data_IF_419858755046
#
_entry.id   IF_419858755046
#
_cell.length_a   1.000
_cell.length_b   1.000
_cell.length_c   1.000
_cell.angle_alpha   90.00
_cell.angle_beta   90.00
_cell.angle_gamma   90.00
#
_symmetry.space_group_name_H-M   'P 1'
#
loop_
_entity.id
_entity.type
_entity.pdbx_description
1 polymer ?
#
# COMPACT_ATOMS: atom_id res chain seq x y z
N UNK A 1 9.45 -26.94 33.50
CA UNK A 1 8.77 -25.95 33.13
C UNK A 1 9.06 -24.90 31.75
N UNK A 2 8.65 -24.80 31.01
CA UNK A 2 9.45 -24.27 29.81
C UNK A 2 9.21 -22.99 29.74
N UNK A 3 9.07 -21.53 30.08
CA UNK A 3 8.98 -20.35 30.01
C UNK A 3 9.45 -19.58 29.03
N UNK A 4 10.56 -20.21 28.46
CA UNK A 4 11.08 -19.14 27.61
C UNK A 4 10.53 -18.94 26.10
N UNK A 5 9.26 -19.48 25.18
CA UNK A 5 8.95 -19.31 24.33
C UNK A 5 7.31 -19.28 24.22
N UNK A 6 6.86 -18.17 24.73
CA UNK A 6 5.08 -18.11 24.37
C UNK A 6 4.37 -18.09 23.49
N UNK A 7 5.48 -18.06 22.34
CA UNK A 7 4.23 -18.01 20.57
C UNK A 7 4.87 -19.63 20.85
N UNK A 8 5.72 -20.36 21.13
CA UNK A 8 5.63 -22.07 20.73
C UNK A 8 4.59 -22.03 21.72
N UNK A 9 4.13 -22.02 22.97
CA UNK A 9 3.35 -22.61 23.86
C UNK A 9 1.74 -22.60 22.77
N UNK A 10 1.62 -21.53 22.16
CA UNK A 10 0.54 -21.03 21.42
C UNK A 10 0.30 -21.86 20.43
N UNK A 11 1.50 -22.66 19.74
CA UNK A 11 1.21 -22.40 18.04
C UNK A 11 1.18 -24.36 18.96
N UNK A 12 1.60 -25.21 19.95
CA UNK A 12 1.03 -26.40 20.37
C UNK A 12 -0.50 -26.54 20.72
N UNK A 13 -1.00 -25.67 21.28
CA UNK A 13 -2.28 -25.58 21.72
C UNK A 13 -3.42 -25.56 20.62
N UNK A 14 -2.85 -24.62 19.46
CA UNK A 14 -3.51 -24.70 18.07
C UNK A 14 -4.65 -26.16 17.70
N UNK A 15 -5.28 -25.52 17.74
CA UNK A 15 -6.14 -26.85 16.38
C UNK A 15 -6.04 -26.99 15.11
N UNK A 16 -5.67 -26.17 14.67
CA UNK A 16 -5.12 -25.87 13.39
C UNK A 16 -4.54 -27.14 12.45
N UNK A 17 -4.17 -28.02 13.45
CA UNK A 17 -3.22 -28.83 12.41
C UNK A 17 -2.80 -30.46 13.09
N UNK A 18 -3.27 -31.92 12.65
CA UNK A 18 -3.41 -32.99 13.03
C UNK A 18 -1.93 -33.46 13.77
N UNK A 19 -0.97 -33.11 12.63
CA UNK A 19 0.09 -33.89 12.77
C UNK A 19 1.23 -32.57 13.01
N UNK A 20 1.30 -32.14 13.99
CA UNK A 20 2.85 -31.63 14.58
C UNK A 20 4.05 -32.21 14.43
N UNK A 21 4.89 -31.66 13.86
CA UNK A 21 6.54 -32.32 14.04
C UNK A 21 7.42 -30.94 14.51
N UNK A 22 8.06 -31.03 15.41
CA UNK A 22 9.28 -30.11 16.19
C UNK A 22 10.34 -30.68 15.43
N UNK A 23 11.36 -29.81 14.69
CA UNK A 23 12.58 -30.06 14.51
C UNK A 23 13.84 -29.42 15.23
N UNK A 24 14.72 -29.45 15.30
CA UNK A 24 15.32 -28.82 15.39
C UNK A 24 16.88 -28.87 14.12
N UNK A 25 16.86 -27.50 13.31
CA UNK A 25 17.53 -27.66 12.96
C UNK A 25 18.61 -26.62 12.80
N UNK A 26 19.49 -27.38 13.20
CA UNK A 26 20.68 -26.17 13.93
C UNK A 26 20.56 -25.59 15.37
N UNK A 27 20.58 -24.31 15.54
CA UNK A 27 20.17 -23.47 16.45
C UNK A 27 18.39 -22.58 16.03
N UNK A 28 17.77 -23.01 15.15
CA UNK A 28 16.82 -23.03 15.35
C UNK A 28 15.84 -23.99 15.35
N UNK A 29 14.52 -23.79 16.11
CA UNK A 29 13.28 -24.53 16.36
C UNK A 29 12.14 -24.75 14.93
N UNK A 30 11.98 -25.46 14.05
CA UNK A 30 11.14 -25.25 13.40
C UNK A 30 10.07 -26.30 13.90
N UNK A 31 8.97 -25.43 13.59
CA UNK A 31 7.57 -26.12 13.83
C UNK A 31 6.93 -26.81 12.27
N UNK A 32 6.52 -28.06 11.95
CA UNK A 32 6.17 -28.05 10.72
C UNK A 32 4.51 -28.59 10.99
N UNK A 33 3.77 -28.71 9.68
CA UNK A 33 1.96 -29.22 9.92
C UNK A 33 2.74 -29.69 8.45
N UNK A 34 2.21 -30.68 8.19
CA UNK A 34 2.03 -31.95 7.12
C UNK A 34 3.14 -31.44 6.33
N UNK A 35 4.47 -31.55 6.07
CA UNK A 35 5.58 -30.75 5.70
C UNK A 35 5.42 -29.75 5.22
N UNK A 36 5.02 -29.06 5.14
CA UNK A 36 5.11 -27.42 5.66
C UNK A 36 5.63 -26.78 6.18
N UNK A 37 6.54 -25.74 6.57
CA UNK A 37 6.64 -24.85 7.63
C UNK A 37 6.16 -24.03 8.00
N UNK A 38 5.83 -24.27 9.29
CA UNK A 38 4.75 -23.39 10.35
C UNK A 38 5.68 -22.09 10.88
N UNK A 39 5.94 -22.80 12.16
CA UNK A 39 7.10 -21.46 12.88
C UNK A 39 8.15 -21.58 12.96
N UNK A 40 9.15 -20.63 12.29
CA UNK A 40 10.35 -20.80 11.92
C UNK A 40 11.38 -19.95 13.51
N UNK A 41 12.06 -20.22 14.08
CA UNK A 41 12.50 -18.86 14.73
C UNK A 41 13.82 -18.04 14.11
N UNK A 42 13.63 -16.95 13.83
CA UNK A 42 13.85 -16.14 12.71
C UNK A 42 15.09 -15.50 13.28
N UNK A 43 15.63 -15.59 12.75
CA UNK A 43 17.45 -14.86 12.88
C UNK A 43 17.34 -12.86 12.27
N UNK A 44 17.03 -12.29 13.17
CA UNK A 44 17.66 -11.07 12.86
C UNK A 44 19.14 -10.33 12.41
N UNK A 45 19.28 -11.39 11.77
CA UNK A 45 20.96 -11.36 11.72
C UNK A 45 21.71 -9.79 11.16
N UNK A 46 20.90 -8.99 10.55
CA UNK A 46 21.09 -7.71 9.78
C UNK A 46 21.20 -6.72 10.24
N UNK A 47 21.86 -5.72 10.60
CA UNK A 47 22.30 -4.12 11.18
C UNK A 47 21.84 -3.24 10.32
N UNK A 48 21.87 -3.63 8.52
CA UNK A 48 21.21 -2.98 7.62
C UNK A 48 20.28 -3.37 6.79
N UNK A 49 19.39 -3.48 7.99
CA UNK A 49 18.27 -3.55 7.52
C UNK A 49 17.09 -2.38 6.46
N UNK A 50 16.99 -2.36 5.69
CA UNK A 50 16.95 -0.76 4.72
C UNK A 50 15.40 -1.11 5.25
N UNK A 51 14.12 -1.97 5.15
CA UNK A 51 13.01 -1.86 5.28
C UNK A 51 12.51 -1.39 6.87
N UNK A 52 12.78 -1.84 8.15
CA UNK A 52 12.79 -1.01 9.40
C UNK A 52 13.19 0.01 9.49
N UNK A 53 14.32 0.92 8.96
CA UNK A 53 14.39 2.13 9.17
C UNK A 53 13.97 2.79 8.08
N UNK A 54 12.97 2.67 7.01
CA UNK A 54 12.38 3.04 6.23
C UNK A 54 10.87 3.46 6.53
N UNK A 55 10.65 2.43 7.21
CA UNK A 55 9.13 2.54 7.70
C UNK A 55 8.98 3.03 8.82
N UNK A 56 10.09 3.44 9.64
CA UNK A 56 10.25 4.04 10.65
C UNK A 56 9.77 5.83 10.40
N UNK A 57 11.20 6.02 9.17
CA UNK A 57 10.51 7.56 8.21
C UNK A 57 9.26 7.77 8.04
N UNK A 58 9.01 6.89 6.93
CA UNK A 58 7.09 7.22 6.88
C UNK A 58 6.54 7.15 7.70
N UNK A 59 6.51 6.38 9.03
CA UNK A 59 5.24 6.74 9.89
C UNK A 59 5.56 7.99 10.62
N UNK A 60 6.99 8.31 11.17
CA UNK A 60 7.41 9.88 11.44
C UNK A 60 7.18 11.21 10.29
N UNK A 61 6.95 10.91 9.25
CA UNK A 61 6.67 11.59 7.98
C UNK A 61 5.43 11.71 8.19
N UNK A 62 4.39 10.83 8.42
CA UNK A 62 2.91 10.61 8.33
C UNK A 62 2.20 11.05 9.75
N UNK A 63 2.85 11.21 10.98
CA UNK A 63 2.65 11.76 12.46
C UNK A 63 2.96 13.10 11.83
N UNK A 64 3.99 13.50 11.60
CA UNK A 64 4.08 15.19 11.73
C UNK A 64 3.15 15.82 10.57
N UNK A 65 2.79 15.27 9.46
CA UNK A 65 1.45 15.83 8.56
C UNK A 65 0.22 15.67 9.10
N UNK A 66 -0.02 14.77 9.77
CA UNK A 66 -1.11 15.25 10.60
C UNK A 66 -0.99 15.95 11.60
N UNK A 67 -0.14 15.22 12.45
CA UNK A 67 0.13 16.61 13.85
C UNK A 67 0.27 18.05 13.39
N UNK A 68 0.99 18.64 12.47
CA UNK A 68 0.57 19.79 11.71
C UNK A 68 -0.72 20.32 11.49
N UNK A 69 -1.98 19.43 10.73
CA UNK A 69 -2.53 19.77 9.78
C UNK A 69 -3.46 19.61 11.52
N UNK A 70 -3.15 19.27 12.52
CA UNK A 70 -4.31 19.48 13.87
C UNK A 70 -3.49 20.68 14.58
N UNK A 71 -2.18 20.97 14.58
CA UNK A 71 -1.79 22.37 15.92
C UNK A 71 -1.78 23.60 14.59
N UNK A 72 -1.86 23.41 13.13
CA UNK A 72 -2.43 24.68 12.94
C UNK A 72 -3.82 24.61 11.92
N UNK A 73 -4.67 24.04 12.69
CA UNK A 73 -5.70 24.34 11.99
C UNK A 73 -6.81 25.42 12.42
N UNK A 74 -6.42 26.19 13.44
CA UNK A 74 -7.35 27.12 14.38
C UNK A 74 -6.32 28.50 13.43
N UNK A 75 -5.12 28.66 13.56
CA UNK A 75 -4.33 29.68 13.27
C UNK A 75 -3.01 29.17 12.80
N UNK A 76 -2.32 29.91 11.68
CA UNK A 76 -1.25 29.74 11.39
C UNK A 76 -0.41 31.54 11.30
N UNK A 77 0.91 31.21 11.43
CA UNK A 77 1.70 32.87 10.85
C UNK A 77 1.33 33.34 9.88
N UNK A 78 0.74 32.34 8.80
CA UNK A 78 0.62 32.52 7.38
C UNK A 78 -1.04 33.19 7.07
N UNK A 79 -2.05 32.52 7.86
CA UNK A 79 -3.28 33.06 7.95
C UNK A 79 -3.85 32.97 8.92
N UNK A 80 -4.01 34.04 10.14
CA UNK A 80 -4.09 34.15 11.78
C UNK A 80 -5.80 33.67 11.53
N UNK A 81 -6.59 33.40 10.81
CA UNK A 81 -7.84 33.55 10.86
C UNK A 81 -8.73 31.96 10.71
N UNK A 82 -8.00 31.23 10.56
CA UNK A 82 -7.97 29.99 9.55
C UNK A 82 -9.21 29.20 10.20
N UNK A 83 -9.58 29.36 11.90
CA UNK A 83 -10.36 28.82 12.09
C UNK A 83 -12.00 29.25 11.38
N UNK A 84 -12.54 30.54 10.95
CA UNK A 84 -12.98 30.81 10.12
C UNK A 84 -13.55 30.56 8.88
N UNK A 85 -12.19 29.58 8.51
CA UNK A 85 -12.44 29.34 7.02
C UNK A 85 -13.31 27.88 7.04
N UNK A 86 -12.93 27.21 8.70
CA UNK A 86 -13.76 26.19 8.78
C UNK A 86 -12.63 24.74 8.22
N UNK A 87 -12.86 23.71 8.23
CA UNK A 87 -12.15 22.63 8.19
C UNK A 87 -11.50 22.18 7.08
N UNK A 88 -12.93 22.26 6.08
CA UNK A 88 -12.27 21.82 4.87
C UNK A 88 -12.93 22.95 4.01
N UNK A 89 -11.43 23.72 3.38
CA UNK A 89 -11.54 24.73 2.55
C UNK A 89 -10.61 24.47 1.23
N UNK A 90 -10.48 24.84 0.23
CA UNK A 90 -9.47 24.73 -0.66
C UNK A 90 -8.01 25.22 -0.80
N UNK A 91 -7.79 26.48 0.13
CA UNK A 91 -7.04 27.61 -0.48
C UNK A 91 -7.64 28.92 -0.08
N UNK A 92 -7.18 29.91 0.44
CA UNK A 92 -7.28 31.52 0.87
C UNK A 92 -7.02 32.24 -0.19
N UNK A 93 -7.37 31.37 -1.45
CA UNK A 93 -6.50 32.38 -2.58
C UNK A 93 -5.12 32.25 -3.06
N UNK A 94 -4.55 33.46 -4.11
CA UNK A 94 -3.11 33.04 -4.99
C UNK A 94 -2.46 34.19 -3.65
N UNK A 95 -2.76 34.95 -2.92
CA UNK A 95 -2.13 35.83 -1.97
C UNK A 95 -0.95 35.32 -1.47
N UNK A 96 -0.32 36.08 -0.76
CA UNK A 96 0.69 35.55 -0.14
C UNK A 96 1.72 34.44 -0.31
N UNK A 97 2.02 34.42 -1.80
CA UNK A 97 2.46 33.26 -2.34
C UNK A 97 1.90 32.27 -2.96
N UNK A 98 0.79 32.01 -2.81
CA UNK A 98 -0.08 30.95 -2.84
C UNK A 98 -0.33 29.99 -1.69
N UNK A 99 -1.74 30.46 -1.04
CA UNK A 99 -2.06 29.52 -0.08
C UNK A 99 -2.93 28.00 -0.29
N UNK A 100 -2.30 27.87 -0.96
CA UNK A 100 -2.61 25.99 -1.67
C UNK A 100 -2.94 25.19 -0.41
N UNK A 101 -3.57 23.72 0.08
CA UNK A 101 -3.62 22.84 1.17
C UNK A 101 -2.98 23.55 2.12
N UNK A 102 -3.98 24.59 2.30
CA UNK A 102 -3.61 25.26 4.13
C UNK A 102 -4.61 24.39 4.97
N UNK A 103 -5.35 24.09 4.51
CA UNK A 103 -6.51 23.31 5.60
C UNK A 103 -6.57 22.31 6.01
N UNK A 104 -6.72 21.76 7.21
CA UNK A 104 -6.59 20.33 8.02
C UNK A 104 -6.97 19.58 7.06
N UNK A 105 -8.70 19.56 6.85
CA UNK A 105 -8.77 18.63 5.43
C UNK A 105 -7.73 18.37 4.59
N UNK A 106 -6.95 18.97 4.13
CA UNK A 106 -5.72 19.05 2.73
C UNK A 106 -4.36 18.04 4.15
N UNK A 107 -4.10 18.51 5.23
CA UNK A 107 -3.20 17.70 5.58
C UNK A 107 -3.75 16.22 5.86
N UNK A 108 -4.86 16.01 6.29
CA UNK A 108 -5.78 14.16 6.02
C UNK A 108 -5.96 13.84 4.36
N UNK A 109 -5.66 14.91 3.73
CA UNK A 109 -5.39 14.27 2.17
C UNK A 109 -4.02 13.79 1.74
N UNK A 110 -2.90 14.26 2.48
CA UNK A 110 -1.57 14.44 2.13
C UNK A 110 -1.25 13.27 3.76
N UNK A 111 -1.83 13.45 4.15
CA UNK A 111 -1.55 12.33 5.12
C UNK A 111 -1.82 10.45 4.53
N UNK A 112 -2.94 9.97 4.38
CA UNK A 112 -3.22 9.27 3.38
C UNK A 112 -2.77 8.78 2.61
N UNK A 113 -1.41 9.49 1.57
CA UNK A 113 -0.57 9.24 0.76
C UNK A 113 0.76 8.30 1.70
N UNK A 114 0.74 9.22 2.69
CA UNK A 114 1.80 8.82 3.33
C UNK A 114 1.51 7.32 3.92
N UNK A 115 0.15 7.54 4.78
CA UNK A 115 0.01 6.19 5.01
C UNK A 115 -0.11 4.90 4.37
N UNK A 116 -0.32 5.34 2.94
CA UNK A 116 -0.27 4.59 2.13
C UNK A 116 1.10 3.76 1.23
N UNK A 117 2.25 4.52 1.59
CA UNK A 117 3.42 4.44 1.12
C UNK A 117 4.21 3.52 2.83
N UNK A 118 3.77 3.95 3.68
CA UNK A 118 4.15 3.22 5.41
C UNK A 118 3.52 1.64 4.95
N UNK A 119 2.46 1.88 4.89
CA UNK A 119 1.73 0.62 4.86
C UNK A 119 2.16 -0.79 3.62
N UNK A 120 2.58 -0.51 2.59
CA UNK A 120 2.95 -0.76 1.54
C UNK A 120 4.05 -1.76 1.74
N UNK A 121 4.94 -0.63 2.38
CA UNK A 121 6.31 -0.68 2.36
C UNK A 121 6.40 -2.19 3.66
N UNK A 122 5.86 -2.31 4.52
CA UNK A 122 5.83 -2.85 5.88
C UNK A 122 5.08 -4.19 5.07
N UNK A 123 4.05 -4.39 4.74
CA UNK A 123 3.75 -5.54 4.02
C UNK A 123 4.33 -5.93 2.56
N UNK A 124 5.26 -5.41 1.99
CA UNK A 124 6.54 -5.73 1.11
C UNK A 124 7.17 -7.10 1.57
N UNK A 125 7.70 -5.86 2.81
CA UNK A 125 9.16 -6.81 3.96
C UNK A 125 8.07 -7.78 4.52
N UNK A 126 6.96 -7.77 4.89
CA UNK A 126 6.50 -8.69 5.17
C UNK A 126 6.20 -9.82 4.41
N UNK A 127 6.00 -10.36 2.92
CA UNK A 127 5.58 -10.99 2.10
C UNK A 127 6.82 -11.12 1.41
N UNK A 128 7.84 -10.80 1.49
CA UNK A 128 9.29 -11.09 0.99
C UNK A 128 10.13 -12.13 2.22
N UNK A 129 10.34 -11.29 3.52
CA UNK A 129 10.89 -11.94 4.47
C UNK A 129 10.06 -13.29 4.74
N UNK A 130 8.78 -13.68 4.91
CA UNK A 130 8.47 -14.83 4.90
C UNK A 130 8.67 -16.10 3.84
N UNK A 131 8.63 -15.38 2.74
CA UNK A 131 8.26 -16.28 1.44
C UNK A 131 9.89 -17.12 1.46
N UNK A 132 10.99 -16.08 2.00
CA UNK A 132 12.49 -16.44 1.90
C UNK A 132 12.87 -16.49 2.84
N UNK A 133 12.76 -16.62 3.92
CA UNK A 133 13.31 -16.82 5.17
C UNK A 133 12.59 -17.99 6.28
N UNK A 134 11.22 -17.83 6.09
CA UNK A 134 10.28 -18.46 6.83
C UNK A 134 9.38 -20.01 6.11
N UNK A 135 8.91 -19.79 5.50
CA UNK A 135 7.52 -20.36 4.12
C UNK A 135 9.04 -20.91 3.38
N UNK A 136 8.24 -22.69 3.37
CA UNK A 136 9.57 -23.68 2.58
C UNK A 136 8.47 -24.71 2.85
N UNK A 137 9.14 -25.78 2.18
CA UNK A 137 8.98 -27.40 2.13
C UNK A 137 10.10 -27.70 3.41
N UNK A 138 9.76 -28.90 3.71
CA UNK A 138 10.77 -30.05 4.99
C UNK A 138 10.87 -31.37 3.96
N UNK A 139 11.76 -31.30 3.58
CA UNK A 139 12.31 -32.95 2.97
C UNK A 139 12.40 -33.77 4.75
N UNK A 140 12.01 -35.03 4.27
CA UNK A 140 12.95 -35.89 4.85
C UNK A 140 13.97 -36.41 6.02
N UNK A 141 14.71 -35.66 5.35
CA UNK A 141 15.81 -35.36 5.86
C UNK A 141 15.86 -34.65 6.90
N UNK A 142 14.54 -33.59 6.77
CA UNK A 142 14.57 -32.29 8.05
C UNK A 142 15.31 -31.14 6.94
N UNK A 143 15.53 -30.88 6.08
CA UNK A 143 16.59 -29.93 5.32
C UNK A 143 14.85 -29.16 5.07
N UNK A 144 14.72 -27.65 5.48
CA UNK A 144 13.93 -26.84 5.23
C UNK A 144 14.42 -26.30 3.39
N UNK A 145 13.45 -26.21 2.39
CA UNK A 145 13.51 -25.57 1.38
C UNK A 145 12.81 -24.45 0.96
N UNK A 146 13.26 -23.11 1.15
CA UNK A 146 12.34 -21.79 1.26
C UNK A 146 12.03 -21.34 0.23
N UNK A 147 10.46 -21.18 -0.32
CA UNK A 147 9.93 -20.43 -1.47
C UNK A 147 11.09 -19.99 -2.41
N UNK A 148 12.06 -19.02 -1.86
CA UNK A 148 12.40 -17.79 -2.43
C UNK A 148 14.19 -18.33 -2.26
N UNK A 149 14.21 -19.36 -1.34
CA UNK A 149 15.68 -19.69 -1.36
C UNK A 149 16.91 -18.84 -0.72
N UNK A 150 15.98 -18.25 0.51
CA UNK A 150 16.67 -16.92 1.70
C UNK A 150 17.84 -16.02 0.74
N UNK A 151 17.17 -15.42 -0.41
CA UNK A 151 17.47 -14.40 -1.31
C UNK A 151 17.34 -12.68 -0.35
N UNK A 152 16.58 -12.93 0.91
CA UNK A 152 15.93 -11.48 1.29
C UNK A 152 17.58 -10.87 1.82
N UNK A 153 18.58 -11.84 2.41
CA UNK A 153 19.62 -10.87 2.74
C UNK A 153 20.46 -10.47 2.41
N UNK A 154 20.63 -10.66 0.41
CA UNK A 154 21.57 -10.02 -0.18
C UNK A 154 20.59 -9.12 -1.05
N UNK A 155 19.50 -9.37 -1.22
CA UNK A 155 18.86 -8.44 -2.30
C UNK A 155 17.99 -7.49 -1.72
N UNK A 156 17.37 -7.69 -0.15
CA UNK A 156 16.93 -6.29 0.29
C UNK A 156 17.41 -5.24 0.38
N UNK A 157 18.66 -5.33 0.08
CA UNK A 157 19.46 -4.08 0.97
C UNK A 157 19.84 -3.02 -0.20
N UNK A 158 19.07 -3.33 -1.33
CA UNK A 158 19.37 -2.30 -2.47
C UNK A 158 17.67 -2.41 -3.18
N UNK A 159 17.45 -1.48 -3.86
CA UNK A 159 16.09 -0.80 -4.74
C UNK A 159 16.38 -1.94 -5.88
N UNK A 160 17.12 -1.73 -6.53
CA UNK A 160 16.86 -3.13 -7.57
C UNK A 160 17.20 -4.07 -7.16
N UNK A 161 17.31 -4.36 -6.11
CA UNK A 161 17.05 -6.26 -5.73
C UNK A 161 15.16 -6.25 -5.14
N UNK A 162 15.06 -4.87 -4.66
CA UNK A 162 13.04 -4.87 -4.80
C UNK A 162 12.54 -4.93 -5.70
N UNK A 163 13.07 -4.15 -6.73
CA UNK A 163 12.29 -4.49 -8.25
C UNK A 163 12.96 -6.11 -8.56
N UNK A 164 13.89 -6.44 -8.93
CA UNK A 164 13.91 -7.72 -9.94
C UNK A 164 13.50 -8.84 -8.77
N UNK A 165 14.18 -9.05 -7.61
CA UNK A 165 13.68 -10.15 -6.91
C UNK A 165 12.48 -10.63 -5.95
N UNK A 166 11.49 -9.38 -5.81
CA UNK A 166 10.69 -9.17 -5.40
C UNK A 166 9.46 -8.83 -6.22
N UNK A 167 9.59 -7.76 -6.55
CA UNK A 167 8.50 -7.02 -7.49
C UNK A 167 8.37 -7.95 -8.60
N UNK A 168 9.44 -7.99 -9.86
CA UNK A 168 9.49 -8.56 -11.29
C UNK A 168 9.29 -10.04 -11.17
N UNK A 169 9.97 -10.83 -9.94
CA UNK A 169 10.16 -12.49 -9.98
C UNK A 169 8.80 -12.58 -9.58
N UNK A 170 8.33 -12.20 -8.77
CA UNK A 170 7.20 -12.60 -7.96
C UNK A 170 5.96 -12.23 -8.51
N UNK A 171 6.11 -11.07 -9.35
CA UNK A 171 4.40 -10.81 -10.68
C UNK A 171 3.88 -11.75 -11.71
N UNK A 172 5.11 -12.97 -11.56
CA UNK A 172 5.23 -13.63 -13.04
C UNK A 172 3.84 -14.60 -12.37
N UNK A 173 3.45 -14.91 -11.37
CA UNK A 173 2.19 -15.59 -11.43
C UNK A 173 0.85 -14.76 -11.28
N UNK A 174 1.05 -13.57 -11.05
CA UNK A 174 -0.19 -12.85 -11.69
C UNK A 174 -0.51 -12.28 -13.36
N UNK A 175 0.43 -11.99 -13.71
CA UNK A 175 0.87 -11.73 -15.21
C UNK A 175 0.72 -13.21 -15.73
N UNK A 176 0.87 -14.36 -15.74
CA UNK A 176 0.64 -15.50 -16.45
C UNK A 176 -0.70 -16.26 -16.27
N UNK A 177 -1.44 -15.98 -15.13
CA UNK A 177 -2.61 -16.43 -14.80
C UNK A 177 -3.99 -16.60 -15.94
N UNK A 178 -3.34 -16.09 -16.91
CA UNK A 178 -5.04 -15.93 -17.75
C UNK A 178 -5.44 -17.42 -18.22
N UNK A 179 -6.60 -17.60 -18.18
CA UNK A 179 -6.73 -19.06 -18.66
C UNK A 179 -6.84 -20.05 -17.76
N UNK A 180 -6.11 -19.82 -16.52
CA UNK A 180 -6.59 -20.81 -15.33
C UNK A 180 -7.75 -20.05 -14.23
N UNK A 181 -7.54 -20.83 -13.04
CA UNK A 181 -8.75 -20.25 -11.80
C UNK A 181 -8.25 -18.88 -11.36
N UNK A 182 -6.73 -18.59 -11.09
CA UNK A 182 -6.37 -17.10 -10.84
C UNK A 182 -6.63 -16.18 -11.61
N UNK A 183 -6.82 -16.17 -12.77
CA UNK A 183 -7.18 -15.23 -14.08
C UNK A 183 -8.22 -13.73 -13.72
N UNK A 184 -9.02 -13.83 -12.56
CA UNK A 184 -9.89 -13.03 -12.10
C UNK A 184 -8.74 -11.88 -11.52
N UNK A 185 -7.83 -12.38 -10.44
CA UNK A 185 -6.28 -11.62 -9.70
C UNK A 185 -5.46 -10.71 -11.29
N UNK A 186 -5.33 -11.50 -12.74
CA UNK A 186 -4.81 -11.02 -13.41
C UNK A 186 -5.40 -9.69 -13.82
N UNK A 187 -6.85 -9.90 -14.32
CA UNK A 187 -7.87 -8.70 -14.31
C UNK A 187 -7.85 -7.78 -13.62
N UNK A 188 -8.00 -8.28 -12.35
CA UNK A 188 -8.15 -7.13 -11.04
C UNK A 188 -6.68 -6.23 -10.86
N UNK A 189 -5.23 -6.94 -11.18
CA UNK A 189 -4.12 -6.50 -11.65
C UNK A 189 -3.81 -5.38 -12.65
N UNK A 190 -4.46 -5.41 -13.86
CA UNK A 190 -4.54 -4.41 -14.39
C UNK A 190 -5.50 -3.56 -14.47
N UNK A 191 -7.14 -3.72 -14.32
CA UNK A 191 -7.58 -2.50 -13.40
C UNK A 191 -7.67 -1.57 -12.54
N UNK A 192 -6.88 -2.05 -11.31
CA UNK A 192 -6.51 -1.67 -10.54
C UNK A 192 -5.52 -0.53 -11.29
N UNK A 193 -4.47 -0.82 -11.66
CA UNK A 193 -3.23 0.36 -12.47
C UNK A 193 -4.31 1.09 -12.72
N UNK A 194 -4.86 0.58 -13.87
CA UNK A 194 -5.89 1.91 -15.14
C UNK A 194 -6.21 2.81 -13.65
N UNK A 195 -7.37 2.47 -12.33
CA UNK A 195 -7.84 3.35 -11.52
C UNK A 195 -6.46 4.24 -10.66
N UNK A 196 -5.37 3.32 -10.42
CA UNK A 196 -4.28 3.95 -10.03
C UNK A 196 -3.90 5.35 -10.92
N UNK A 197 -3.86 5.18 -11.86
CA UNK A 197 -3.19 5.96 -13.35
C UNK A 197 -4.19 7.06 -13.52
N UNK A 198 -5.73 6.44 -13.61
CA UNK A 198 -6.65 7.88 -13.65
C UNK A 198 -6.72 8.19 -12.76
N UNK A 199 -6.15 8.42 -11.72
CA UNK A 199 -6.38 9.03 -10.22
C UNK A 199 -5.53 10.25 -10.26
N UNK A 200 -4.35 10.20 -11.52
CA UNK A 200 -3.59 10.80 -11.37
C UNK A 200 -4.10 11.85 -12.31
N UNK A 201 -5.04 11.82 -13.48
CA UNK A 201 -5.49 13.21 -13.91
C UNK A 201 -5.98 14.10 -12.82
N UNK A 202 -6.75 13.31 -11.44
CA UNK A 202 -7.63 14.73 -10.65
C UNK A 202 -6.39 15.44 -9.99
N UNK A 203 -5.48 14.55 -9.58
CA UNK A 203 -4.08 15.17 -8.80
C UNK A 203 -3.26 15.82 -9.43
N UNK A 204 -3.04 16.17 -10.52
CA UNK A 204 -2.22 16.64 -11.49
C UNK A 204 -2.94 17.57 -12.46
N UNK A 205 -4.31 17.99 -12.21
CA UNK A 205 -5.09 19.04 -13.11
C UNK A 205 -5.95 19.81 -12.00
N UNK A 206 -6.24 20.60 -12.70
CA UNK A 206 -6.88 21.92 -11.75
C UNK A 206 -8.50 21.91 -11.94
N UNK A 207 -9.25 22.41 -11.56
CA UNK A 207 -11.03 22.88 -11.72
C UNK A 207 -10.81 24.06 -13.13
N UNK A 208 -9.71 24.61 -13.25
CA UNK A 208 -9.96 25.99 -14.05
C UNK A 208 -10.43 25.51 -15.67
N UNK A 209 -9.18 24.37 -16.06
CA UNK A 209 -9.02 23.96 -17.41
C UNK A 209 -10.56 22.75 -17.76
N UNK A 210 -10.84 22.23 -16.54
CA UNK A 210 -11.98 21.20 -16.37
C UNK A 210 -13.31 22.02 -17.00
N UNK A 211 -13.49 23.29 -16.25
CA UNK A 211 -14.36 24.27 -16.48
C UNK A 211 -14.75 24.84 -17.99
N UNK A 212 -13.58 25.38 -18.41
CA UNK A 212 -13.56 25.99 -19.46
C UNK A 212 -14.00 24.43 -20.59
N UNK A 213 -13.50 23.52 -20.58
CA UNK A 213 -13.85 22.66 -21.15
C UNK A 213 -15.22 22.25 -21.34
N UNK A 214 -16.04 22.04 -20.40
CA UNK A 214 -17.35 22.37 -20.50
C UNK A 214 -18.03 23.12 -20.68
N UNK A 215 -17.56 24.32 -20.78
CA UNK A 215 -18.24 25.74 -21.20
C UNK A 215 -17.92 25.39 -23.18
N UNK A 216 -16.95 24.68 -23.37
CA UNK A 216 -16.78 24.19 -24.96
C UNK A 216 -17.96 23.63 -25.46
N UNK A 217 -17.95 22.43 -24.31
CA UNK A 217 -18.91 20.73 -24.52
C UNK A 217 -20.53 21.60 -24.44
N UNK A 218 -20.54 22.56 -23.08
CA UNK A 218 -22.30 23.04 -23.70
C UNK A 218 -22.77 23.77 -24.52
N UNK A 219 -21.78 24.79 -25.09
CA UNK A 219 -21.71 25.24 -26.62
C UNK A 219 -22.03 24.32 -27.62
N UNK A 220 -21.43 23.07 -27.92
CA UNK A 220 -22.00 22.23 -28.66
C UNK A 220 -23.72 21.91 -28.22
N UNK A 221 -24.28 21.46 -27.40
CA UNK A 221 -25.35 20.71 -26.45
C UNK A 221 -26.56 22.12 -26.50
N UNK A 222 -26.23 22.98 -26.46
CA UNK A 222 -26.92 24.29 -26.83
C UNK A 222 -26.90 24.27 -28.63
N UNK A 223 -26.50 24.21 -29.00
CA UNK A 223 -26.31 24.15 -31.00
C UNK A 223 -27.75 23.21 -31.08
N UNK A 224 -27.71 21.78 -30.44
CA UNK A 224 -28.46 21.09 -31.04
C UNK A 224 -29.80 21.00 -29.93
N UNK A 225 -30.18 22.22 -29.33
CA UNK A 225 -30.88 21.78 -28.01
C UNK A 225 -31.49 20.88 -27.60
N UNK A 226 -29.83 20.23 -26.85
CA UNK A 226 -29.81 18.80 -26.09
C UNK A 226 -29.38 19.31 -24.85
N UNK A 227 -28.93 20.31 -24.22
CA UNK A 227 -28.44 20.74 -23.31
C UNK A 227 -29.53 20.54 -22.07
N UNK A 228 -28.78 20.05 -20.58
CA UNK A 228 -29.25 20.09 -19.78
C UNK A 228 -30.16 21.15 -18.98
N UNK A 229 -31.51 21.13 -18.23
CA UNK A 229 -31.61 22.26 -17.41
C UNK A 229 -31.16 22.47 -16.01
N UNK A 230 -29.99 21.34 -15.67
CA UNK A 230 -28.75 21.81 -14.78
C UNK A 230 -28.02 22.12 -14.81
N UNK A 231 -27.21 23.14 -14.92
CA UNK A 231 -25.71 23.54 -15.26
C UNK A 231 -24.87 22.45 -14.82
N UNK A 232 -24.02 21.83 -16.12
CA UNK A 232 -22.71 21.55 -15.58
C UNK A 232 -21.78 22.36 -15.32
N UNK A 233 -21.13 21.67 -14.52
CA UNK A 233 -19.91 22.15 -13.66
C UNK A 233 -18.61 21.41 -13.65
N UNK A 234 -17.43 21.50 -13.30
CA UNK A 234 -16.50 20.87 -12.93
C UNK A 234 -16.19 20.58 -11.28
N UNK A 235 -16.15 19.57 -10.91
CA UNK A 235 -15.72 19.02 -9.80
C UNK A 235 -15.25 20.58 -8.68
N UNK A 236 -15.29 21.14 -7.34
CA UNK A 236 -14.78 21.41 -6.52
C UNK A 236 -13.55 21.02 -6.61
N UNK A 237 -12.63 22.18 -6.26
CA UNK A 237 -11.47 21.64 -5.81
C UNK A 237 -11.01 20.71 -5.01
N UNK A 238 -12.03 20.59 -3.50
CA UNK A 238 -12.00 19.99 -2.75
C UNK A 238 -12.23 18.48 -2.92
N UNK A 239 -14.01 18.22 -4.14
CA UNK A 239 -14.17 17.01 -4.48
C UNK A 239 -12.99 16.35 -5.58
N UNK A 240 -12.44 17.04 -6.46
CA UNK A 240 -11.30 16.93 -7.13
C UNK A 240 -9.86 15.85 -6.27
N UNK A 241 -9.24 16.89 -5.04
CA UNK A 241 -8.38 15.92 -4.40
C UNK A 241 -9.07 14.77 -3.42
N UNK A 242 -10.56 14.89 -3.40
CA UNK A 242 -10.97 13.38 -2.85
C UNK A 242 -11.30 12.56 -3.83
N UNK A 243 -11.95 12.52 -5.00
CA UNK A 243 -11.72 11.80 -5.70
C UNK A 243 -10.18 11.43 -6.31
N UNK A 244 -9.18 11.82 -6.11
CA UNK A 244 -7.75 11.57 -6.75
C UNK A 244 -7.37 10.96 -5.63
N UNK A 245 -7.38 10.80 -4.44
CA UNK A 245 -7.16 10.21 -3.58
C UNK A 245 -7.77 8.73 -3.24
N UNK A 246 -9.20 9.14 -3.16
CA UNK A 246 -9.84 7.91 -3.39
C UNK A 246 -9.36 6.49 -4.24
N UNK A 247 -9.12 6.93 -5.45
CA UNK A 247 -9.24 6.16 -6.54
C UNK A 247 -7.78 5.67 -6.45
N UNK A 248 -6.61 6.92 -5.91
CA UNK A 248 -5.02 6.38 -6.00
C UNK A 248 -5.25 5.10 -5.18
N UNK A 249 -5.84 5.35 -3.64
CA UNK A 249 -5.58 4.37 -3.16
C UNK A 249 -6.53 3.14 -3.15
N UNK A 250 -7.57 3.08 -3.73
CA UNK A 250 -8.58 1.86 -4.44
C UNK A 250 -7.16 1.42 -5.77
N UNK A 251 -6.86 1.84 -6.07
CA UNK A 251 -5.93 1.15 -7.34
C UNK A 251 -4.53 0.75 -6.91
N UNK A 252 -3.93 1.48 -5.88
CA UNK A 252 -2.92 0.98 -5.05
C UNK A 252 -3.21 -0.62 -4.37
N UNK A 253 -4.09 -0.63 -3.47
CA UNK A 253 -4.64 -1.22 -2.37
C UNK A 253 -5.26 -2.41 -3.66
N UNK A 254 -5.80 -2.68 -4.63
CA UNK A 254 -6.72 -3.17 -5.14
C UNK A 254 -5.05 -4.05 -6.15
N UNK A 255 -4.27 -3.57 -6.77
CA UNK A 255 -2.34 -4.21 -7.16
C UNK A 255 -2.36 -4.66 -5.94
N UNK A 256 -1.98 -4.66 -5.25
CA UNK A 256 -1.09 -5.59 -4.08
C UNK A 256 -2.11 -6.73 -4.17
N UNK A 257 -3.23 -6.44 -3.53
CA UNK A 257 -4.13 -7.71 -3.22
C UNK A 257 -4.31 -8.55 -4.03
N UNK A 258 -4.19 -8.06 -5.88
CA UNK A 258 -4.14 -9.23 -6.58
C UNK A 258 -2.82 -9.67 -6.65
N UNK A 259 -1.75 -8.69 -6.11
CA UNK A 259 0.00 -9.62 -6.79
C UNK A 259 0.29 -10.64 -5.61
N UNK A 260 -0.62 -10.33 -4.52
CA UNK A 260 -0.08 -10.85 -2.90
C UNK A 260 -1.08 -12.53 -3.20
N UNK A 261 -2.31 -12.15 -3.52
CA UNK A 261 -3.36 -13.50 -3.63
C UNK A 261 -2.65 -14.55 -4.64
N UNK A 262 -2.62 -13.84 -5.86
CA UNK A 262 -1.86 -14.61 -6.64
C UNK A 262 -0.52 -15.31 -7.09
N UNK A 263 -0.22 -14.77 -5.97
CA UNK A 263 1.57 -15.11 -5.54
C UNK A 263 1.36 -16.45 -4.61
N UNK A 264 0.64 -15.87 -3.04
CA UNK A 264 0.50 -17.12 -2.86
C UNK A 264 0.19 -18.13 -2.79
N UNK A 265 -1.23 -17.91 -3.24
CA UNK A 265 -1.90 -19.18 -3.63
C UNK A 265 -1.18 -20.42 -4.62
N UNK A 266 -0.57 -19.77 -5.69
CA UNK A 266 0.51 -20.30 -6.78
C UNK A 266 1.20 -21.40 -5.77
N UNK A 267 2.35 -20.50 -4.71
CA UNK A 267 3.42 -20.83 -4.27
C UNK A 267 3.56 -21.54 -3.07
N UNK A 268 2.14 -21.09 -2.02
CA UNK A 268 1.99 -21.78 -0.83
C UNK A 268 1.08 -23.19 -0.84
#
# INVERSE_FOLDING_TARGET
MDTKYPCWRAWRNSSWCNNKYQLNVGRQRVSSCRRQSGFVTYSIRNRRFFSPSHSRISIHVTVLILLKGVLFARSSRLIPDKANLGFRFPCDGPGRGGTCQVSAWDHVFLGLFWMYNSISVVIFHFSWKMQSDVWGTISDQGIVTHITGGNFAQSSITINGWLRDFLWAQASQVIQSYGSSLSAYGLFFLGAHFVWAFSLMFLFSGRGYWQELIESIVWAHNKLKVAPATQPRALSIIQGRAVGVTHYLLGGIATTWAFFLARIIAVG
#
